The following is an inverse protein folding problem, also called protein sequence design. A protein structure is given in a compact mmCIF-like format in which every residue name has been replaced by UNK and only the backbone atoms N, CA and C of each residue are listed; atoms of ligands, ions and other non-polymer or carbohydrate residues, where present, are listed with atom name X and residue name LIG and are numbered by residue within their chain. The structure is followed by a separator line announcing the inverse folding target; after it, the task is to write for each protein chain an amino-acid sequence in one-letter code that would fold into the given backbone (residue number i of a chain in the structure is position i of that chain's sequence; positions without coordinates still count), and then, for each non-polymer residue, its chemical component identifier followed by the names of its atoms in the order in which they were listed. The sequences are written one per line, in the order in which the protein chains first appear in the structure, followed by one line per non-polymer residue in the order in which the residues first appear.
data_IF_924401658450
#
_entry.id   IF_924401658450
#
_cell.length_a   1.000
_cell.length_b   1.000
_cell.length_c   1.000
_cell.angle_alpha   90.00
_cell.angle_beta   90.00
_cell.angle_gamma   90.00
#
_symmetry.space_group_name_H-M   'P 1'
#
loop_
_entity.id
_entity.type
_entity.pdbx_description
1 polymer ?
#
# COMPACT_ATOMS: atom_id res chain seq x y z
N UNK A 1 -34.96 16.63 -27.35
CA UNK A 1 -35.67 16.82 -25.99
C UNK A 1 -36.72 15.20 -25.72
N UNK A 2 -36.25 13.88 -25.23
CA UNK A 2 -37.21 13.20 -25.09
C UNK A 2 -38.64 13.67 -24.02
N UNK A 3 -39.57 12.92 -24.38
CA UNK A 3 -41.01 13.25 -23.63
C UNK A 3 -40.56 12.85 -22.49
N UNK A 4 -40.18 12.02 -21.93
CA UNK A 4 -39.66 11.15 -20.68
C UNK A 4 -39.07 11.94 -19.98
N UNK A 5 -37.25 12.34 -20.45
CA UNK A 5 -36.70 13.79 -20.29
C UNK A 5 -37.50 14.82 -19.21
N UNK A 6 -38.29 15.41 -19.99
CA UNK A 6 -38.94 16.40 -19.91
C UNK A 6 -39.82 16.14 -18.63
N UNK A 7 -40.78 14.96 -19.23
CA UNK A 7 -41.57 14.89 -17.85
C UNK A 7 -41.25 14.34 -16.54
N UNK A 8 -40.00 14.23 -16.42
CA UNK A 8 -39.12 14.23 -15.13
C UNK A 8 -38.13 15.18 -15.03
N UNK A 9 -37.53 16.05 -15.76
CA UNK A 9 -36.75 17.02 -14.92
C UNK A 9 -37.93 18.45 -14.81
N UNK A 10 -39.13 18.40 -15.18
CA UNK A 10 -39.72 19.70 -14.91
C UNK A 10 -41.33 19.29 -14.04
N UNK A 11 -41.63 19.75 -13.26
CA UNK A 11 -43.02 19.81 -12.66
C UNK A 11 -43.78 20.15 -13.16
N UNK A 12 -45.19 19.83 -12.85
CA UNK A 12 -46.44 20.75 -14.36
C UNK A 12 -46.45 22.00 -13.95
N UNK A 13 -46.33 22.75 -12.63
CA UNK A 13 -46.40 23.72 -12.64
C UNK A 13 -45.44 24.38 -13.55
N UNK A 14 -44.49 23.73 -13.55
CA UNK A 14 -43.12 24.95 -14.32
C UNK A 14 -43.51 24.91 -15.57
N UNK A 15 -44.38 23.50 -15.91
CA UNK A 15 -44.38 23.49 -17.52
C UNK A 15 -45.90 24.47 -18.24
N UNK A 16 -46.52 24.40 -17.21
CA UNK A 16 -47.74 25.55 -17.19
C UNK A 16 -47.22 26.90 -17.48
N UNK A 17 -46.80 27.21 -16.41
CA UNK A 17 -46.21 28.67 -16.24
C UNK A 17 -45.44 28.94 -17.56
N UNK A 18 -44.62 27.84 -17.94
CA UNK A 18 -43.90 28.11 -19.22
C UNK A 18 -44.79 28.48 -20.40
N UNK A 19 -45.23 27.89 -20.49
CA UNK A 19 -46.40 27.84 -21.52
C UNK A 19 -47.95 28.81 -21.22
N UNK A 20 -47.54 29.83 -20.22
CA UNK A 20 -48.62 30.99 -20.26
C UNK A 20 -50.18 30.37 -19.70
N UNK A 21 -50.07 29.12 -18.93
CA UNK A 21 -51.37 28.56 -18.57
C UNK A 21 -51.48 28.56 -16.88
N UNK A 22 -52.60 28.73 -16.38
CA UNK A 22 -52.97 28.77 -14.84
C UNK A 22 -52.71 27.52 -14.53
N UNK A 23 -52.14 27.38 -13.12
CA UNK A 23 -51.68 26.27 -12.15
C UNK A 23 -52.34 25.18 -12.17
N UNK A 24 -53.98 25.87 -11.97
CA UNK A 24 -55.04 24.77 -11.74
C UNK A 24 -55.90 24.08 -12.98
N UNK A 25 -54.89 23.45 -14.07
CA UNK A 25 -55.46 23.54 -15.06
C UNK A 25 -55.88 21.65 -15.28
N UNK A 26 -57.14 20.97 -15.43
CA UNK A 26 -57.30 19.57 -15.53
C UNK A 26 -56.48 18.98 -16.37
N UNK A 27 -55.41 19.78 -17.02
CA UNK A 27 -54.89 19.01 -18.37
C UNK A 27 -53.86 17.74 -17.53
N UNK A 28 -53.50 16.53 -18.73
CA UNK A 28 -52.60 16.04 -18.08
C UNK A 28 -51.02 16.27 -18.05
N UNK A 29 -50.22 16.13 -17.51
CA UNK A 29 -48.56 16.39 -17.47
C UNK A 29 -47.98 15.96 -18.90
N UNK A 30 -48.32 14.72 -19.34
CA UNK A 30 -47.98 14.60 -20.50
C UNK A 30 -48.52 14.59 -22.13
N UNK A 31 -50.02 15.41 -21.93
CA UNK A 31 -50.51 16.13 -22.91
C UNK A 31 -49.36 17.71 -23.02
N UNK A 32 -49.29 17.98 -21.58
CA UNK A 32 -48.70 19.39 -21.65
C UNK A 32 -47.25 19.17 -22.00
N UNK A 33 -46.94 18.31 -21.72
CA UNK A 33 -45.25 18.02 -22.23
C UNK A 33 -45.26 17.85 -24.08
N UNK A 34 -46.68 17.29 -24.45
CA UNK A 34 -46.44 17.12 -26.11
C UNK A 34 -46.62 18.73 -26.52
N UNK A 35 -47.15 19.63 -25.88
CA UNK A 35 -47.55 20.71 -26.32
C UNK A 35 -46.48 21.59 -26.09
N UNK A 36 -45.18 21.41 -25.06
CA UNK A 36 -44.11 21.99 -24.78
C UNK A 36 -43.31 21.81 -25.95
N UNK A 37 -43.32 20.88 -26.20
CA UNK A 37 -41.89 20.15 -27.49
C UNK A 37 -42.79 20.46 -28.61
N UNK A 38 -43.99 20.40 -29.03
CA UNK A 38 -44.42 20.94 -30.28
C UNK A 38 -44.14 22.22 -30.71
N UNK A 39 -44.20 23.46 -29.48
CA UNK A 39 -43.67 24.66 -29.64
C UNK A 39 -42.34 25.17 -29.33
N UNK A 40 -41.69 24.24 -28.86
CA UNK A 40 -40.28 24.14 -29.06
C UNK A 40 -39.30 23.34 -30.06
N UNK A 41 -40.06 22.59 -31.36
CA UNK A 41 -39.70 21.86 -32.41
C UNK A 41 -40.06 22.92 -33.42
N UNK A 42 -41.05 23.59 -33.13
CA UNK A 42 -41.32 24.52 -34.51
C UNK A 42 -40.36 26.15 -34.05
N UNK A 43 -39.93 26.42 -32.95
CA UNK A 43 -39.68 27.99 -32.56
C UNK A 43 -38.10 27.82 -31.68
N UNK A 44 -37.38 28.04 -32.43
CA UNK A 44 -35.95 28.13 -32.04
C UNK A 44 -35.93 29.06 -30.67
N UNK A 45 -36.31 30.37 -30.91
CA UNK A 45 -36.15 31.19 -30.16
C UNK A 45 -37.06 30.81 -28.69
N UNK A 46 -38.35 30.16 -28.39
CA UNK A 46 -39.12 29.87 -27.70
C UNK A 46 -37.95 28.05 -26.85
N UNK A 47 -37.19 27.26 -27.74
CA UNK A 47 -36.68 26.30 -27.41
C UNK A 47 -35.04 27.81 -26.27
N UNK A 48 -34.67 28.21 -26.78
CA UNK A 48 -32.91 29.00 -26.04
C UNK A 48 -34.00 29.57 -24.81
N UNK A 49 -34.93 30.37 -24.70
CA UNK A 49 -36.32 30.52 -23.39
C UNK A 49 -36.20 29.43 -22.46
N UNK A 50 -36.98 28.60 -23.26
CA UNK A 50 -37.03 27.28 -22.09
C UNK A 50 -35.19 26.95 -21.37
N UNK A 51 -34.22 26.57 -21.94
CA UNK A 51 -33.22 25.84 -21.40
C UNK A 51 -32.42 27.25 -21.17
N UNK A 52 -32.95 28.76 -20.71
CA UNK A 52 -32.35 29.65 -20.57
C UNK A 52 -33.18 29.46 -18.81
N UNK A 53 -34.74 29.63 -18.85
CA UNK A 53 -35.50 29.69 -17.61
C UNK A 53 -35.56 28.03 -16.86
N UNK A 54 -35.24 26.95 -17.25
CA UNK A 54 -34.56 25.94 -16.56
C UNK A 54 -33.62 25.28 -17.00
N UNK A 55 -32.38 26.33 -16.56
CA UNK A 55 -31.13 26.00 -17.00
C UNK A 55 -30.28 25.19 -16.02
N UNK A 56 -31.12 24.86 -14.34
CA UNK A 56 -30.50 24.00 -14.18
C UNK A 56 -31.76 22.55 -13.86
N UNK A 57 -32.30 22.65 -13.92
CA UNK A 57 -33.68 21.16 -14.41
C UNK A 57 -32.98 20.62 -15.44
N UNK A 58 -32.78 21.44 -16.25
CA UNK A 58 -32.69 21.25 -17.27
C UNK A 58 -31.10 20.64 -18.08
N UNK A 59 -30.09 21.01 -17.19
CA UNK A 59 -28.66 20.72 -17.06
C UNK A 59 -28.41 19.28 -17.12
N UNK A 60 -27.04 19.07 -18.62
CA UNK A 60 -26.59 17.75 -19.33
C UNK A 60 -25.86 17.32 -17.98
N UNK A 61 -26.11 15.68 -17.63
CA UNK A 61 -26.12 15.05 -16.75
C UNK A 61 -24.55 14.08 -17.48
N UNK A 62 -23.73 13.37 -16.62
CA UNK A 62 -22.56 12.82 -17.35
C UNK A 62 -22.77 11.90 -18.38
N UNK A 63 -23.83 10.97 -17.85
CA UNK A 63 -23.88 9.74 -18.72
C UNK A 63 -24.84 10.43 -20.43
N UNK A 64 -25.09 11.67 -20.13
CA UNK A 64 -25.95 12.23 -21.32
C UNK A 64 -25.16 13.04 -22.15
N UNK A 65 -24.23 13.73 -21.46
CA UNK A 65 -23.56 14.58 -21.98
C UNK A 65 -22.32 13.35 -23.03
N UNK A 66 -21.78 12.17 -22.09
CA UNK A 66 -21.67 11.58 -22.77
C UNK A 66 -21.87 10.66 -24.41
N UNK A 67 -23.11 10.76 -24.67
CA UNK A 67 -24.50 10.61 -25.42
C UNK A 67 -24.06 11.28 -26.64
N UNK A 68 -24.48 12.90 -25.93
CA UNK A 68 -24.62 14.12 -26.55
C UNK A 68 -23.09 14.49 -27.40
N UNK A 69 -21.87 14.33 -26.90
CA UNK A 69 -21.03 14.37 -27.37
C UNK A 69 -19.94 13.33 -28.02
N UNK A 70 -20.40 12.23 -28.36
CA UNK A 70 -20.05 10.88 -28.09
C UNK A 70 -18.32 10.61 -27.61
N UNK A 71 -18.37 10.90 -25.99
CA UNK A 71 -16.98 10.74 -25.58
C UNK A 71 -17.40 9.41 -24.85
N UNK A 72 -15.83 9.22 -24.21
CA UNK A 72 -15.67 8.46 -23.17
C UNK A 72 -15.31 8.59 -21.42
N UNK A 73 -16.32 8.23 -20.63
CA UNK A 73 -16.07 8.99 -19.31
C UNK A 73 -14.57 9.83 -19.28
N UNK A 74 -13.69 8.49 -19.47
CA UNK A 74 -11.66 9.35 -19.70
C UNK A 74 -12.34 10.88 -20.20
N UNK A 75 -12.60 10.90 -21.55
CA UNK A 75 -12.71 12.09 -21.92
C UNK A 75 -12.98 13.04 -21.37
N UNK A 76 -14.84 12.67 -20.90
CA UNK A 76 -15.11 13.96 -20.25
C UNK A 76 -14.54 14.17 -19.15
N UNK A 77 -14.23 13.57 -18.10
CA UNK A 77 -13.14 13.81 -16.72
C UNK A 77 -12.59 15.02 -17.06
N UNK A 78 -11.56 14.86 -18.30
CA UNK A 78 -10.46 14.89 -19.07
C UNK A 78 -10.32 16.88 -19.23
N UNK A 79 -11.54 16.54 -19.90
CA UNK A 79 -11.96 17.93 -20.87
C UNK A 79 -12.75 19.11 -20.16
N UNK A 80 -13.26 19.00 -18.82
CA UNK A 80 -14.25 18.98 -17.40
C UNK A 80 -12.76 19.74 -16.31
N UNK A 81 -11.61 19.13 -16.38
CA UNK A 81 -9.91 19.47 -15.64
C UNK A 81 -10.00 19.86 -16.41
N UNK A 82 -9.86 20.35 -17.89
CA UNK A 82 -8.69 21.43 -19.15
C UNK A 82 -9.94 22.60 -19.02
N UNK A 83 -11.07 22.41 -18.26
CA UNK A 83 -11.81 23.60 -18.80
C UNK A 83 -12.60 23.89 -19.77
N UNK A 84 -12.80 23.03 -21.04
CA UNK A 84 -13.22 22.55 -22.01
C UNK A 84 -14.74 22.23 -21.68
N UNK A 85 -15.63 21.83 -20.56
CA UNK A 85 -16.56 21.60 -20.46
C UNK A 85 -16.97 22.75 -19.51
N UNK A 86 -17.51 23.64 -19.20
CA UNK A 86 -17.91 24.47 -18.06
C UNK A 86 -18.33 23.75 -16.86
N UNK A 87 -18.53 23.75 -15.82
CA UNK A 87 -19.12 23.06 -14.80
C UNK A 87 -20.35 24.38 -14.71
N UNK A 88 -21.56 23.49 -14.54
CA UNK A 88 -22.38 24.64 -14.13
C UNK A 88 -23.26 24.26 -12.51
N UNK A 89 -22.99 23.11 -12.21
CA UNK A 89 -23.05 22.81 -10.91
C UNK A 89 -22.31 21.54 -10.16
N UNK A 90 -22.20 20.89 -9.38
CA UNK A 90 -22.58 20.01 -8.70
C UNK A 90 -23.31 19.53 -7.63
N UNK A 91 -23.73 18.08 -7.99
CA UNK A 91 -24.80 17.42 -7.78
C UNK A 91 -24.26 16.23 -6.71
N UNK A 92 -25.20 15.89 -6.10
CA UNK A 92 -24.62 14.59 -4.72
C UNK A 92 -25.29 13.41 -4.99
N UNK A 93 -25.30 12.27 -5.14
CA UNK A 93 -25.94 11.18 -4.59
C UNK A 93 -25.40 10.02 -3.46
N UNK A 94 -26.15 9.34 -2.85
CA UNK A 94 -25.46 8.63 -1.68
C UNK A 94 -25.35 7.29 -2.69
N UNK A 95 -24.36 6.29 -2.22
CA UNK A 95 -23.97 4.93 -2.56
C UNK A 95 -22.78 4.70 -1.81
N UNK A 96 -23.17 3.46 -1.32
CA UNK A 96 -22.61 2.43 -0.20
C UNK A 96 -22.37 3.07 1.12
N UNK A 97 -22.99 4.00 1.50
CA UNK A 97 -22.94 4.93 3.08
C UNK A 97 -21.63 6.46 2.81
N UNK A 98 -21.32 6.54 0.97
CA UNK A 98 -20.65 7.84 1.27
C UNK A 98 -21.58 8.68 0.09
N UNK A 99 -21.42 9.96 -0.02
CA UNK A 99 -22.16 11.27 -0.75
C UNK A 99 -21.20 11.13 -2.01
N UNK A 100 -21.63 11.18 -3.47
CA UNK A 100 -20.77 11.01 -4.29
C UNK A 100 -21.20 12.65 -5.06
N UNK A 101 -20.16 13.30 -5.53
CA UNK A 101 -20.37 14.04 -6.54
C UNK A 101 -20.02 14.36 -7.89
N UNK A 102 -20.52 14.57 -8.51
CA UNK A 102 -21.15 14.89 -10.15
C UNK A 102 -21.17 16.09 -10.75
N UNK A 103 -20.77 16.39 -11.63
CA UNK A 103 -20.61 17.78 -12.07
C UNK A 103 -21.96 17.62 -13.48
N UNK A 104 -22.71 18.18 -13.90
CA UNK A 104 -23.66 18.95 -14.43
C UNK A 104 -23.30 20.21 -15.27
N UNK A 105 -23.66 19.96 -16.41
CA UNK A 105 -23.23 20.75 -17.55
C UNK A 105 -24.64 22.17 -18.04
N UNK A 106 -23.91 22.89 -18.62
CA UNK A 106 -25.56 24.09 -19.31
C UNK A 106 -25.46 23.14 -20.77
N UNK A 107 -26.72 22.76 -20.92
CA UNK A 107 -27.45 22.02 -22.08
C UNK A 107 -27.11 23.45 -23.43
N UNK A 108 -27.28 24.32 -23.28
CA UNK A 108 -26.66 25.24 -24.35
C UNK A 108 -25.63 25.30 -24.81
N UNK A 109 -24.33 24.97 -24.01
CA UNK A 109 -22.98 25.15 -24.15
C UNK A 109 -22.57 23.74 -24.62
N UNK A 110 -23.26 22.83 -24.07
CA UNK A 110 -22.76 21.45 -24.58
C UNK A 110 -23.90 20.82 -26.11
N UNK A 111 -24.26 21.48 -26.62
CA UNK A 111 -25.11 21.87 -27.62
C UNK A 111 -24.16 22.58 -28.56
N UNK A 112 -23.73 23.57 -28.48
CA UNK A 112 -22.78 24.35 -29.00
C UNK A 112 -21.17 23.77 -29.49
N UNK A 113 -20.70 22.71 -28.84
CA UNK A 113 -19.26 21.52 -29.08
C UNK A 113 -19.64 20.71 -30.05
N UNK A 114 -18.78 21.66 -31.45
CA UNK A 114 -19.25 20.67 -32.65
C UNK A 114 -18.25 19.25 -32.18
N UNK A 115 -18.75 18.59 -33.61
CA UNK A 115 -17.70 17.36 -33.63
C UNK A 115 -16.28 17.97 -34.38
N UNK A 116 -16.19 18.81 -34.72
CA UNK A 116 -14.93 19.81 -34.93
C UNK A 116 -14.10 19.56 -33.80
N UNK A 117 -14.63 20.45 -32.64
CA UNK A 117 -13.70 20.92 -31.39
C UNK A 117 -13.35 19.61 -31.14
N UNK A 118 -14.71 18.69 -30.65
CA UNK A 118 -13.85 17.59 -30.17
C UNK A 118 -12.89 16.25 -30.89
N UNK A 119 -12.58 16.58 -32.11
CA UNK A 119 -11.90 16.02 -32.77
C UNK A 119 -9.90 16.95 -32.72
N UNK A 120 -10.62 18.21 -32.37
CA UNK A 120 -9.03 18.83 -32.49
C UNK A 120 -8.60 18.74 -30.99
N UNK A 121 -9.87 18.40 -30.19
CA UNK A 121 -9.04 18.46 -28.21
C UNK A 121 -8.58 16.92 -28.36
N UNK A 122 -9.30 15.75 -28.98
CA UNK A 122 -8.37 14.48 -28.93
C UNK A 122 -7.13 14.12 -30.07
N UNK A 123 -6.52 15.64 -30.93
CA UNK A 123 -5.73 15.29 -31.89
C UNK A 123 -4.47 16.12 -30.62
N UNK A 124 -4.70 17.50 -30.26
CA UNK A 124 -4.25 17.99 -29.06
C UNK A 124 -3.95 17.24 -27.86
N UNK A 125 -4.64 16.25 -27.53
CA UNK A 125 -4.14 15.71 -26.58
C UNK A 125 -3.16 14.11 -26.64
N UNK A 126 -3.56 13.75 -27.91
CA UNK A 126 -2.50 12.61 -28.87
C UNK A 126 -1.20 13.39 -28.59
N UNK A 127 -1.48 14.90 -29.32
CA UNK A 127 0.36 15.67 -29.36
C UNK A 127 1.19 15.40 -28.29
N UNK A 128 0.15 15.98 -27.27
CA UNK A 128 0.33 15.93 -26.14
C UNK A 128 0.97 14.95 -25.07
N UNK A 129 -0.04 14.00 -25.49
CA UNK A 129 0.98 12.44 -24.82
C UNK A 129 1.66 12.15 -25.44
N UNK A 130 2.33 12.24 -27.01
CA UNK A 130 3.31 11.78 -27.66
C UNK A 130 4.60 12.63 -26.93
N UNK A 131 4.44 13.99 -26.82
CA UNK A 131 5.69 14.98 -26.46
C UNK A 131 6.22 14.40 -25.11
N UNK A 132 4.79 14.10 -23.92
CA UNK A 132 5.46 13.32 -22.56
C UNK A 132 6.09 12.10 -22.49
N UNK A 133 5.69 11.26 -23.82
CA UNK A 133 6.17 10.16 -23.86
C UNK A 133 7.81 10.11 -24.26
N UNK A 134 7.98 11.04 -25.19
CA UNK A 134 9.65 11.29 -25.67
C UNK A 134 10.16 12.11 -24.59
N UNK A 135 9.79 12.79 -23.90
CA UNK A 135 10.52 13.42 -22.38
C UNK A 135 10.47 11.99 -21.66
N UNK A 136 9.76 11.42 -20.97
CA UNK A 136 9.51 10.91 -20.19
C UNK A 136 10.67 9.74 -20.49
N UNK A 137 10.23 9.30 -22.04
CA UNK A 137 11.76 8.59 -22.36
C UNK A 137 13.15 9.04 -22.18
N UNK A 138 13.46 9.75 -22.37
CA UNK A 138 14.77 11.12 -22.26
C UNK A 138 14.75 10.69 -21.14
N UNK A 139 14.20 11.24 -19.80
CA UNK A 139 14.36 11.21 -18.33
C UNK A 139 14.73 9.73 -17.94
N UNK A 140 14.16 9.27 -18.38
CA UNK A 140 14.77 7.02 -18.04
C UNK A 140 15.85 7.01 -18.77
N UNK A 141 16.44 7.59 -19.72
CA UNK A 141 17.50 7.39 -20.01
C UNK A 141 18.52 7.84 -19.35
N UNK A 142 18.42 9.04 -19.08
CA UNK A 142 19.00 9.49 -18.19
C UNK A 142 19.47 9.38 -16.61
N UNK A 143 17.98 9.11 -16.54
CA UNK A 143 18.00 8.07 -14.97
C UNK A 143 18.71 6.86 -14.76
N UNK A 144 18.30 5.86 -15.69
CA UNK A 144 19.30 4.64 -16.20
C UNK A 144 20.78 4.84 -15.98
N UNK A 145 21.32 5.95 -16.80
CA UNK A 145 22.91 6.16 -16.68
C UNK A 145 23.58 6.38 -15.43
N UNK A 146 22.91 7.55 -14.91
CA UNK A 146 23.12 7.94 -13.12
C UNK A 146 22.92 6.42 -12.48
N UNK A 147 21.51 5.23 -12.83
CA UNK A 147 21.79 4.45 -11.63
C UNK A 147 22.99 3.80 -11.80
N UNK A 148 23.45 3.43 -13.23
CA UNK A 148 24.70 2.64 -13.79
C UNK A 148 25.76 3.20 -12.55
N UNK A 149 25.79 4.42 -13.19
CA UNK A 149 27.11 4.82 -12.02
C UNK A 149 27.20 4.78 -10.96
N UNK A 150 26.24 5.26 -10.09
CA UNK A 150 26.06 4.84 -8.41
C UNK A 150 26.35 3.01 -8.46
N UNK A 151 25.34 2.29 -9.18
CA UNK A 151 25.69 0.97 -8.82
C UNK A 151 27.30 0.37 -9.03
N UNK A 152 28.14 1.28 -10.10
CA UNK A 152 29.35 0.81 -9.96
C UNK A 152 30.49 1.36 -9.33
N UNK A 153 30.29 2.62 -8.46
CA UNK A 153 30.55 3.47 -7.68
C UNK A 153 30.52 2.31 -6.32
N UNK A 154 28.90 1.74 -5.86
CA UNK A 154 28.95 1.33 -4.87
C UNK A 154 30.01 -0.44 -5.00
N UNK A 155 29.92 -0.65 -6.05
CA UNK A 155 30.79 -2.27 -6.11
C UNK A 155 32.45 -1.72 -6.38
N UNK A 156 32.48 -0.76 -6.36
CA UNK A 156 34.05 -0.26 -5.72
C UNK A 156 34.33 -0.35 -4.55
N UNK A 157 33.49 0.71 -3.84
CA UNK A 157 33.51 0.48 -2.04
C UNK A 157 33.20 -0.37 -1.82
N UNK A 158 32.54 -1.60 -2.31
CA UNK A 158 32.10 -2.43 -1.57
C UNK A 158 33.17 -3.56 -1.63
N UNK A 159 34.06 -3.61 -3.00
CA UNK A 159 35.46 -4.30 -2.35
C UNK A 159 36.38 -3.85 -1.81
N UNK A 160 36.48 -2.72 -1.79
CA UNK A 160 37.29 -2.01 -1.08
C UNK A 160 37.18 -2.67 0.59
N UNK A 161 35.59 -2.51 0.97
CA UNK A 161 35.23 -2.68 1.99
C UNK A 161 35.95 -4.19 2.41
N UNK A 162 35.61 -5.30 1.59
CA UNK A 162 35.94 -6.42 1.11
C UNK A 162 37.36 -6.86 1.86
N UNK A 163 38.01 -6.09 1.15
CA UNK A 163 39.88 -6.48 1.13
C UNK A 163 39.94 -5.77 2.66
N UNK A 164 39.47 -4.35 3.18
CA UNK A 164 40.06 -3.95 4.22
C UNK A 164 39.53 -5.18 5.24
N UNK A 165 38.12 -5.80 5.53
CA UNK A 165 38.20 -7.03 6.23
C UNK A 165 38.57 -7.87 6.02
N UNK A 166 39.28 -8.50 4.95
CA UNK A 166 40.44 -9.38 4.48
C UNK A 166 41.51 -8.75 5.28
N UNK A 167 42.13 -8.06 4.98
CA UNK A 167 43.28 -7.35 5.49
C UNK A 167 43.39 -6.90 6.91
N UNK A 168 42.34 -6.58 7.99
CA UNK A 168 42.60 -6.30 9.21
C UNK A 168 42.26 -7.40 10.24
N UNK A 169 40.97 -8.19 9.35
CA UNK A 169 40.34 -9.52 9.77
C UNK A 169 41.03 -10.59 9.46
N UNK A 170 40.18 -11.79 9.96
CA UNK A 170 40.81 -12.69 9.73
C UNK A 170 40.35 -13.83 8.65
N UNK A 171 40.20 -14.37 7.29
CA UNK A 171 39.22 -14.90 6.56
C UNK A 171 38.16 -15.28 6.94
N UNK A 172 37.98 -15.88 7.89
CA UNK A 172 36.72 -16.23 8.87
C UNK A 172 35.79 -14.88 9.53
N UNK A 173 36.42 -14.02 10.08
CA UNK A 173 35.87 -12.42 10.09
C UNK A 173 35.36 -12.23 9.04
N UNK A 174 35.91 -12.06 7.87
CA UNK A 174 35.64 -11.04 6.62
C UNK A 174 33.88 -12.24 6.31
N UNK A 175 34.38 -13.36 6.28
CA UNK A 175 33.18 -13.98 5.80
C UNK A 175 32.07 -13.82 6.56
N UNK A 176 32.22 -14.19 8.00
CA UNK A 176 31.07 -13.81 9.03
C UNK A 176 30.36 -12.55 8.68
N UNK A 177 31.22 -11.00 8.47
CA UNK A 177 30.78 -9.94 8.42
C UNK A 177 30.38 -9.83 6.84
N UNK A 178 30.69 -10.41 5.74
CA UNK A 178 29.82 -10.52 4.36
C UNK A 178 28.63 -10.85 4.45
N UNK A 179 28.61 -12.16 5.11
CA UNK A 179 27.19 -12.48 5.17
C UNK A 179 26.23 -11.87 6.40
N UNK A 180 26.90 -11.81 7.22
CA UNK A 180 25.93 -11.07 8.80
C UNK A 180 25.44 -9.23 7.58
N UNK A 181 25.98 -8.28 6.91
CA UNK A 181 26.16 -8.08 5.64
C UNK A 181 24.67 -8.28 4.83
N UNK A 182 24.76 -8.76 4.27
CA UNK A 182 24.08 -9.64 3.00
C UNK A 182 22.49 -9.68 3.79
N UNK A 183 22.62 -10.20 5.01
CA UNK A 183 21.30 -10.86 5.81
C UNK A 183 20.68 -9.37 6.05
N UNK A 184 21.35 -8.28 6.58
CA UNK A 184 20.69 -7.13 6.83
C UNK A 184 19.51 -7.12 5.09
N UNK A 185 20.09 -6.95 3.87
CA UNK A 185 19.49 -6.76 2.91
C UNK A 185 18.53 -7.82 2.74
N UNK A 186 18.61 -9.02 2.92
CA UNK A 186 17.47 -10.18 2.91
C UNK A 186 16.53 -9.98 3.72
N UNK A 187 16.49 -9.15 4.97
CA UNK A 187 15.80 -8.93 5.94
C UNK A 187 15.05 -7.37 5.43
N UNK A 188 15.56 -6.61 4.84
CA UNK A 188 14.55 -5.34 4.30
C UNK A 188 13.76 -5.85 3.17
N UNK A 189 14.39 -6.44 2.05
CA UNK A 189 13.37 -7.43 0.95
C UNK A 189 11.96 -7.94 1.22
N UNK A 190 12.79 -8.69 2.65
CA UNK A 190 11.14 -9.37 3.03
C UNK A 190 10.01 -8.66 3.56
N UNK A 191 10.68 -7.31 4.30
CA UNK A 191 10.15 -6.17 4.51
C UNK A 191 9.45 -5.97 3.70
N UNK A 192 9.86 -5.43 2.43
CA UNK A 192 9.47 -4.73 1.15
C UNK A 192 8.96 -5.55 0.49
N UNK A 193 8.68 -6.64 0.53
CA UNK A 193 7.65 -7.63 0.28
C UNK A 193 6.59 -7.84 1.04
N UNK A 194 6.42 -7.89 2.33
CA UNK A 194 5.50 -7.74 2.92
C UNK A 194 4.27 -6.32 3.15
N UNK A 195 5.25 -5.57 2.85
CA UNK A 195 4.42 -4.37 2.43
C UNK A 195 3.62 -4.15 1.28
N UNK A 196 4.49 -4.63 -0.20
CA UNK A 196 3.28 -4.47 -0.85
C UNK A 196 2.37 -6.28 -1.16
N UNK A 197 2.76 -6.78 -0.31
CA UNK A 197 1.64 -8.03 -0.13
C UNK A 197 0.20 -7.42 0.73
N UNK A 198 0.73 -6.29 1.55
CA UNK A 198 -0.46 -5.95 2.26
C UNK A 198 -1.54 -4.92 1.59
N UNK A 199 -0.96 -4.09 0.76
CA UNK A 199 -1.21 -3.54 -0.17
C UNK A 199 -1.68 -3.33 -1.70
N UNK A 200 -1.15 -4.67 -2.05
CA UNK A 200 -1.39 -5.13 -3.45
C UNK A 200 -2.96 -5.79 -3.80
N UNK A 201 -3.59 -5.31 -4.70
CA UNK A 201 -4.65 -5.96 -5.36
C UNK A 201 -4.38 -7.14 -6.07
N UNK A 202 -3.72 -7.20 -7.05
CA UNK A 202 -3.16 -8.36 -7.57
C UNK A 202 -2.26 -8.98 -7.65
N UNK A 203 -1.32 -9.03 -7.46
CA UNK A 203 -0.21 -9.51 -6.79
C UNK A 203 0.34 -9.76 -5.46
N UNK A 204 -0.83 -9.51 -4.67
CA UNK A 204 -0.32 -10.22 -3.07
C UNK A 204 0.26 -11.03 -2.94
N UNK A 205 -0.10 -12.31 -3.45
CA UNK A 205 0.01 -13.82 -3.34
C UNK A 205 1.45 -13.65 -3.76
N UNK A 206 1.88 -13.43 -4.78
CA UNK A 206 3.18 -13.41 -5.50
C UNK A 206 3.98 -12.65 -4.25
N UNK A 207 4.14 -11.66 -3.59
CA UNK A 207 4.63 -10.05 -3.07
C UNK A 207 4.71 -11.36 -1.49
N UNK A 208 3.68 -12.17 -1.21
CA UNK A 208 3.64 -12.86 0.31
C UNK A 208 4.55 -14.46 -0.04
N UNK A 209 4.52 -14.41 -1.20
CA UNK A 209 5.80 -16.42 -1.08
C UNK A 209 7.52 -15.63 -1.41
N UNK A 210 7.14 -14.32 -2.05
CA UNK A 210 8.67 -13.78 -1.66
C UNK A 210 9.22 -13.42 -0.63
N UNK A 211 8.30 -12.56 0.23
CA UNK A 211 8.28 -12.64 1.30
C UNK A 211 8.67 -13.35 2.44
N UNK A 212 8.37 -14.63 2.17
CA UNK A 212 8.62 -16.00 2.89
C UNK A 212 9.75 -16.57 2.49
N UNK A 213 10.01 -16.47 1.05
CA UNK A 213 11.60 -16.84 0.29
C UNK A 213 12.30 -16.14 1.34
N UNK A 214 12.67 -14.56 1.03
CA UNK A 214 13.56 -13.95 1.94
C UNK A 214 13.24 -14.12 3.47
N UNK A 215 12.40 -14.14 4.31
CA UNK A 215 12.71 -14.84 5.78
C UNK A 215 13.28 -16.07 5.62
N UNK A 216 12.88 -17.21 4.77
CA UNK A 216 13.76 -18.13 4.81
C UNK A 216 15.02 -18.30 5.10
N UNK A 217 15.71 -17.36 4.10
CA UNK A 217 17.12 -16.68 3.83
C UNK A 217 17.71 -16.57 4.67
N UNK A 218 16.85 -15.08 5.43
CA UNK A 218 17.25 -14.63 6.65
C UNK A 218 17.63 -15.79 7.88
N UNK A 219 16.30 -16.44 7.92
CA UNK A 219 16.61 -17.36 9.18
C UNK A 219 18.13 -18.39 8.94
N UNK A 220 18.19 -18.56 7.65
CA UNK A 220 19.09 -19.60 7.45
C UNK A 220 21.04 -19.33 7.75
N UNK A 221 20.69 -18.06 7.42
CA UNK A 221 22.39 -17.11 7.67
C UNK A 221 21.84 -16.82 9.60
N UNK A 222 20.73 -16.74 9.57
CA UNK A 222 20.92 -16.31 11.74
C UNK A 222 21.75 -17.82 12.15
N UNK A 223 21.06 -19.00 11.43
CA UNK A 223 21.33 -20.48 12.13
C UNK A 223 22.98 -20.65 12.14
N UNK A 224 23.41 -19.96 10.93
CA UNK A 224 24.81 -20.38 10.51
C UNK A 224 25.81 -19.24 11.42
N UNK A 225 25.70 -17.67 10.82
CA UNK A 225 25.79 -16.47 11.98
C UNK A 225 26.00 -17.12 13.80
N UNK A 226 24.77 -17.81 14.01
CA UNK A 226 24.82 -18.21 15.96
C UNK A 226 26.05 -18.89 15.88
N UNK A 227 26.39 -19.77 15.36
CA UNK A 227 27.54 -21.07 15.27
C UNK A 227 29.09 -20.17 15.39
N UNK A 228 28.78 -18.82 15.26
CA UNK A 228 30.12 -18.52 14.98
C UNK A 228 30.95 -17.69 16.85
N UNK A 229 31.86 -17.65 16.43
CA UNK A 229 32.75 -17.12 18.07
C UNK A 229 32.69 -15.35 17.24
N UNK A 230 31.91 -14.96 16.64
CA UNK A 230 31.75 -13.85 16.75
C UNK A 230 30.12 -13.10 16.56
N UNK A 231 29.04 -14.43 17.80
CA UNK A 231 27.97 -14.16 17.81
C UNK A 231 27.99 -13.93 19.13
N UNK A 232 26.86 -12.98 19.95
CA UNK A 232 26.85 -12.85 20.90
C UNK A 232 25.03 -13.05 20.77
N UNK A 233 24.47 -14.53 21.44
CA UNK A 233 23.33 -14.47 21.19
C UNK A 233 22.64 -14.87 22.17
N UNK A 234 21.07 -13.85 22.52
CA UNK A 234 20.53 -13.31 23.90
C UNK A 234 19.19 -13.59 23.63
N UNK A 235 18.32 -13.75 24.33
CA UNK A 235 16.87 -13.85 24.53
C UNK A 235 15.87 -12.78 25.08
N UNK A 236 14.73 -12.20 24.28
CA UNK A 236 14.34 -11.49 24.75
C UNK A 236 12.47 -12.17 24.72
N UNK A 237 12.09 -11.86 26.18
CA UNK A 237 10.35 -12.27 26.25
C UNK A 237 9.64 -11.31 26.96
N UNK A 238 9.02 -10.25 26.05
CA UNK A 238 7.85 -9.56 26.49
C UNK A 238 7.25 -9.84 27.34
N UNK A 239 6.64 -8.76 28.52
CA UNK A 239 5.69 -9.43 29.54
C UNK A 239 4.13 -9.78 29.11
N UNK A 240 4.15 -9.62 27.75
CA UNK A 240 3.10 -10.57 26.95
C UNK A 240 3.50 -11.32 25.85
N UNK A 241 4.01 -12.36 25.85
CA UNK A 241 4.49 -12.69 24.83
C UNK A 241 3.63 -13.60 23.48
N UNK A 242 2.37 -13.75 24.24
CA UNK A 242 1.15 -14.50 23.87
C UNK A 242 0.46 -13.67 21.99
N UNK A 243 0.59 -14.03 21.07
CA UNK A 243 -0.32 -13.54 20.19
C UNK A 243 -1.83 -14.38 20.42
N UNK A 244 -2.72 -13.59 20.69
CA UNK A 244 -4.26 -13.47 20.71
C UNK A 244 -4.78 -12.91 18.99
N UNK A 245 -5.33 -14.22 18.51
CA UNK A 245 -6.66 -14.27 17.79
C UNK A 245 -8.20 -14.17 18.39
N UNK A 246 -8.88 -13.34 17.25
CA UNK A 246 -10.24 -13.14 17.92
C UNK A 246 -11.38 -13.03 16.72
N UNK A 247 -11.56 -13.84 16.45
CA UNK A 247 -12.96 -13.74 15.35
C UNK A 247 -14.07 -14.01 15.89
N UNK A 248 -15.19 -12.88 15.49
CA UNK A 248 -16.54 -12.52 16.05
C UNK A 248 -17.23 -13.39 15.09
N UNK A 249 -18.34 -13.81 15.08
CA UNK A 249 -19.73 -14.15 13.87
C UNK A 249 -19.96 -12.46 13.78
N UNK A 250 -21.10 -12.40 12.99
CA UNK A 250 -21.56 -11.33 12.55
C UNK A 250 -22.80 -10.76 14.06
N UNK A 251 -23.52 -12.20 14.70
CA UNK A 251 -24.25 -11.64 15.55
C UNK A 251 -23.17 -11.20 17.08
N UNK A 252 -22.27 -11.66 17.46
CA UNK A 252 -21.59 -11.28 18.30
C UNK A 252 -20.85 -9.80 17.97
N UNK A 253 -20.88 -9.91 17.01
CA UNK A 253 -19.94 -8.65 16.46
C UNK A 253 -21.21 -6.91 16.03
N UNK A 254 -22.59 -7.29 15.98
CA UNK A 254 -23.48 -6.57 16.04
C UNK A 254 -24.03 -6.05 17.27
N UNK A 255 -23.76 -7.07 18.47
CA UNK A 255 -24.25 -6.93 19.72
C UNK A 255 -22.93 -5.71 20.28
N UNK A 256 -21.91 -6.01 20.16
CA UNK A 256 -20.70 -5.23 20.51
C UNK A 256 -21.00 -3.50 20.14
N UNK A 257 -21.61 -3.39 18.82
CA UNK A 257 -21.96 -1.60 18.67
C UNK A 257 -23.40 -1.16 19.02
N UNK A 258 -23.99 -2.20 19.72
CA UNK A 258 -25.71 -1.69 19.88
C UNK A 258 -25.62 -0.46 20.90
N UNK A 259 -25.08 -0.97 21.97
CA UNK A 259 -25.03 0.28 23.39
C UNK A 259 -23.90 1.42 23.29
N UNK A 260 -22.24 0.84 23.07
CA UNK A 260 -21.40 2.17 23.04
C UNK A 260 -20.11 1.50 22.11
N UNK A 261 -19.07 2.02 21.59
CA UNK A 261 -18.08 2.06 20.92
C UNK A 261 -16.75 1.24 22.10
N UNK A 262 -17.42 0.14 22.02
CA UNK A 262 -16.26 -0.79 22.78
C UNK A 262 -15.07 -1.97 22.04
N UNK A 263 -14.02 -2.00 23.03
CA UNK A 263 -13.17 -2.43 21.89
C UNK A 263 -13.61 -4.13 21.45
N UNK A 264 -12.65 -5.08 20.60
CA UNK A 264 -13.55 -6.22 20.46
C UNK A 264 -12.68 -7.08 21.37
N UNK A 265 -11.72 -6.67 21.91
CA UNK A 265 -11.20 -7.67 23.40
C UNK A 265 -11.95 -7.35 24.69
N UNK A 266 -12.36 -5.77 24.82
CA UNK A 266 -13.41 -5.76 25.91
C UNK A 266 -14.44 -6.45 25.99
N UNK A 267 -15.19 -6.66 25.06
CA UNK A 267 -16.19 -7.19 24.68
C UNK A 267 -16.05 -8.65 25.01
N UNK A 268 -15.05 -9.57 23.99
CA UNK A 268 -14.57 -10.77 24.35
C UNK A 268 -14.25 -11.01 25.69
N UNK A 269 -13.65 -9.99 26.55
CA UNK A 269 -13.90 -9.98 28.18
C UNK A 269 -14.77 -10.48 28.62
N UNK A 270 -16.06 -9.79 28.38
CA UNK A 270 -17.11 -9.56 29.06
C UNK A 270 -17.96 -10.80 28.95
N UNK A 271 -17.70 -11.53 27.50
CA UNK A 271 -18.34 -12.16 26.94
C UNK A 271 -18.10 -13.62 26.62
N UNK A 272 -16.87 -13.51 27.78
CA UNK A 272 -15.99 -15.02 27.40
C UNK A 272 -16.90 -16.15 27.17
N UNK A 273 -17.59 -16.21 28.35
CA UNK A 273 -18.26 -17.98 27.95
C UNK A 273 -19.38 -17.96 26.44
N UNK A 274 -19.79 -16.91 26.26
CA UNK A 274 -20.59 -16.62 25.15
C UNK A 274 -20.13 -17.11 24.48
N UNK A 275 -19.01 -16.20 23.94
CA UNK A 275 -18.29 -16.20 22.75
C UNK A 275 -17.41 -17.96 22.38
N UNK A 276 -16.85 -18.24 23.39
CA UNK A 276 -16.57 -19.30 23.44
C UNK A 276 -16.96 -20.63 23.01
N UNK A 277 -18.43 -20.28 23.29
CA UNK A 277 -19.66 -22.02 23.37
C UNK A 277 -20.15 -21.49 22.18
N UNK A 278 -19.83 -20.50 21.08
CA UNK A 278 -20.18 -20.07 19.56
C UNK A 278 -19.05 -20.89 19.05
N UNK A 279 -19.91 -21.64 18.14
CA UNK A 279 -19.30 -22.29 17.14
C UNK A 279 -18.85 -21.37 15.88
N UNK A 280 -19.53 -20.28 15.71
CA UNK A 280 -18.88 -18.98 15.18
C UNK A 280 -17.92 -18.35 15.12
N UNK A 281 -17.79 -18.54 16.45
CA UNK A 281 -16.17 -17.84 16.89
C UNK A 281 -15.23 -18.29 17.44
N UNK A 282 -14.16 -17.80 16.71
CA UNK A 282 -12.98 -18.47 16.96
C UNK A 282 -11.81 -17.55 18.03
N UNK A 283 -11.80 -18.53 18.84
CA UNK A 283 -10.42 -17.71 19.60
C UNK A 283 -9.04 -18.48 19.89
N UNK A 284 -7.96 -18.16 19.40
CA UNK A 284 -6.67 -19.12 19.39
C UNK A 284 -5.34 -18.08 20.11
N UNK A 285 -4.70 -18.81 20.51
CA UNK A 285 -3.90 -18.21 21.23
C UNK A 285 -2.06 -18.74 20.55
N UNK A 286 -1.33 -18.11 20.33
CA UNK A 286 0.38 -18.32 19.68
C UNK A 286 0.88 -17.97 21.01
N UNK A 287 1.61 -18.94 21.10
CA UNK A 287 2.42 -18.83 22.35
C UNK A 287 3.61 -18.74 22.16
N UNK A 288 4.07 -17.80 23.06
CA UNK A 288 5.27 -17.15 23.02
C UNK A 288 5.86 -16.45 21.36
N UNK A 289 4.56 -16.03 20.77
CA UNK A 289 4.61 -15.08 19.48
C UNK A 289 5.79 -14.00 19.25
N UNK A 290 5.39 -13.20 20.41
CA UNK A 290 6.24 -11.60 20.28
C UNK A 290 7.42 -12.52 21.21
N UNK A 291 7.86 -13.29 21.73
CA UNK A 291 9.41 -14.08 21.78
C UNK A 291 10.27 -13.91 21.18
N UNK A 292 11.73 -13.51 21.02
CA UNK A 292 12.88 -13.39 20.48
C UNK A 292 13.82 -13.99 20.60
N UNK A 293 14.53 -14.93 19.87
CA UNK A 293 15.78 -14.50 19.44
C UNK A 293 17.04 -13.15 19.09
N UNK A 294 17.93 -12.94 19.83
CA UNK A 294 18.46 -11.66 19.67
C UNK A 294 19.87 -11.89 18.88
N UNK A 295 20.42 -12.02 17.87
CA UNK A 295 21.67 -12.01 17.66
C UNK A 295 22.18 -11.21 17.15
N UNK A 296 23.49 -11.46 18.01
CA UNK A 296 24.54 -9.89 17.34
C UNK A 296 25.87 -10.47 16.74
N UNK A 297 26.69 -9.58 15.94
CA UNK A 297 27.55 -9.71 15.20
C UNK A 297 28.47 -8.36 15.64
N UNK A 298 29.63 -9.22 16.48
CA UNK A 298 30.75 -7.58 16.74
C UNK A 298 32.12 -8.45 17.07
N UNK A 299 32.97 -7.44 16.84
CA UNK A 299 34.35 -7.59 16.66
C UNK A 299 35.49 -6.84 17.08
N UNK A 300 36.32 -7.17 18.18
CA UNK A 300 37.48 -6.15 18.65
C UNK A 300 38.13 -5.63 17.32
N UNK A 301 38.04 -6.08 16.31
CA UNK A 301 39.01 -5.32 15.22
C UNK A 301 38.66 -4.33 14.17
N UNK A 302 36.95 -4.46 14.42
CA UNK A 302 35.91 -3.49 14.14
C UNK A 302 34.65 -2.93 15.18
N UNK A 303 35.64 -2.40 16.25
CA UNK A 303 34.84 -1.85 17.33
C UNK A 303 33.46 -0.95 16.52
N UNK A 304 32.92 -0.31 15.74
CA UNK A 304 32.20 0.07 15.88
C UNK A 304 31.05 -0.54 14.49
N UNK A 305 31.37 -1.33 14.31
CA UNK A 305 30.86 -2.39 12.64
C UNK A 305 29.88 -3.48 13.37
N UNK A 306 28.33 -3.13 14.22
CA UNK A 306 27.76 -4.29 14.79
C UNK A 306 26.49 -4.65 13.59
N UNK A 307 26.29 -6.11 13.77
CA UNK A 307 25.00 -6.51 12.98
C UNK A 307 23.85 -6.95 14.05
N UNK A 308 22.80 -6.39 13.93
CA UNK A 308 22.13 -7.80 14.73
C UNK A 308 20.72 -8.05 13.89
N UNK A 309 20.12 -9.41 14.59
CA UNK A 309 19.40 -9.63 13.65
C UNK A 309 18.00 -10.29 14.90
N UNK A 310 16.91 -10.47 14.61
CA UNK A 310 15.78 -10.77 15.09
C UNK A 310 15.05 -12.03 14.85
N UNK A 311 14.77 -13.21 15.64
CA UNK A 311 14.05 -14.36 14.71
C UNK A 311 12.91 -14.57 15.92
N UNK A 312 11.59 -14.61 15.48
CA UNK A 312 10.55 -15.60 16.56
C UNK A 312 10.94 -16.66 17.35
N UNK A 313 10.55 -17.11 18.47
CA UNK A 313 11.34 -17.96 19.36
C UNK A 313 10.15 -18.99 18.67
N UNK A 314 9.20 -19.36 17.98
CA UNK A 314 8.79 -20.28 17.43
C UNK A 314 9.56 -21.10 16.16
N UNK A 315 10.28 -20.08 15.32
CA UNK A 315 11.14 -20.42 14.41
C UNK A 315 12.45 -20.79 14.82
N UNK A 316 13.00 -20.13 15.54
CA UNK A 316 14.40 -20.53 15.86
C UNK A 316 14.77 -21.05 17.31
N UNK A 317 13.63 -22.29 17.62
CA UNK A 317 13.36 -22.94 19.31
C UNK A 317 14.08 -24.49 19.15
N UNK A 318 14.05 -25.05 17.43
CA UNK A 318 14.69 -26.10 17.07
C UNK A 318 16.08 -26.14 16.67
N UNK A 319 17.02 -24.94 16.50
CA UNK A 319 18.30 -25.13 15.88
C UNK A 319 18.64 -23.89 17.15
N UNK A 320 18.31 -22.95 17.56
CA UNK A 320 19.20 -22.55 18.99
C UNK A 320 19.03 -22.72 19.72
N UNK A 321 20.11 -22.76 20.63
CA UNK A 321 20.08 -23.00 22.60
C UNK A 321 19.01 -22.21 23.02
N UNK A 322 18.02 -23.18 24.25
CA UNK A 322 17.18 -23.48 24.85
C UNK A 322 17.04 -21.74 25.40
N UNK A 323 16.07 -21.09 25.73
CA UNK A 323 16.22 -19.39 26.13
C UNK A 323 16.61 -19.53 27.69
N UNK A 324 16.78 -20.58 28.51
CA UNK A 324 17.01 -20.87 29.71
C UNK A 324 18.74 -20.79 29.97
N UNK A 325 19.28 -20.79 28.41
CA UNK A 325 20.82 -20.98 28.28
C UNK A 325 21.43 -19.34 28.15
N UNK A 326 20.37 -18.61 27.74
CA UNK A 326 20.89 -17.80 27.01
C UNK A 326 20.87 -16.28 27.93
N UNK A 327 21.14 -15.34 27.50
CA UNK A 327 21.64 -14.12 28.80
C UNK A 327 20.04 -13.67 28.54
N UNK A 328 19.44 -13.01 29.45
CA UNK A 328 18.07 -12.05 29.02
C UNK A 328 18.22 -10.35 28.48
N UNK A 329 18.00 -10.17 27.89
CA UNK A 329 17.71 -8.63 27.17
C UNK A 329 16.89 -8.04 26.91
N UNK A 330 16.20 -6.66 27.76
CA UNK A 330 15.50 -5.96 27.71
C UNK A 330 15.39 -5.21 26.49
N UNK A 331 14.16 -5.37 25.96
CA UNK A 331 14.72 -4.95 24.18
C UNK A 331 13.13 -3.51 24.94
N UNK A 332 13.94 -2.10 24.24
CA UNK A 332 12.69 -0.95 24.51
C UNK A 332 12.22 -0.88 22.96
N UNK A 333 11.52 -1.13 22.87
CA UNK A 333 10.87 -0.24 21.52
C UNK A 333 11.05 0.71 21.01
N UNK A 334 12.10 0.99 20.27
CA UNK A 334 12.52 2.32 19.29
C UNK A 334 10.95 2.34 17.96
N UNK A 335 10.16 3.24 18.74
CA UNK A 335 8.50 3.44 17.61
C UNK A 335 7.96 2.00 17.07
N UNK A 336 6.64 2.17 18.00
CA UNK A 336 5.73 0.92 18.37
C UNK A 336 5.62 -0.44 17.57
N UNK A 337 4.81 -1.14 18.63
CA UNK A 337 3.86 -2.63 17.77
C UNK A 337 5.14 -3.29 17.39
N UNK A 338 6.06 -3.95 17.87
CA UNK A 338 7.00 -4.71 17.08
C UNK A 338 7.19 -4.96 15.60
N UNK A 339 7.17 -3.78 14.98
CA UNK A 339 7.68 -3.69 13.64
C UNK A 339 8.81 -3.74 13.25
N UNK A 340 9.47 -4.79 13.40
CA UNK A 340 10.82 -5.30 12.97
C UNK A 340 11.01 -4.86 11.89
N UNK A 341 12.34 -4.37 11.60
CA UNK A 341 12.69 -3.93 9.97
C UNK A 341 12.05 -2.50 9.25
N UNK A 342 12.81 -2.44 8.42
CA UNK A 342 12.87 -0.98 7.72
C UNK A 342 12.36 -1.52 6.06
N UNK A 343 12.00 -1.38 5.66
CA UNK A 343 11.54 -1.50 4.18
C UNK A 343 12.79 -0.71 3.22
N UNK A 344 13.32 -1.58 2.19
CA UNK A 344 14.06 -0.45 1.37
C UNK A 344 13.43 1.15 1.01
N UNK A 345 14.28 1.68 0.69
CA UNK A 345 14.08 3.55 -0.11
C UNK A 345 14.59 3.00 -1.37
N UNK A 346 13.67 4.05 -2.21
CA UNK A 346 14.22 3.79 -3.23
C UNK A 346 15.44 4.08 -3.77
N UNK A 347 16.03 4.99 -3.11
CA UNK A 347 17.87 5.24 -3.67
C UNK A 347 18.22 3.83 -2.90
N UNK A 348 18.01 2.96 -2.09
CA UNK A 348 18.68 1.74 -1.91
C UNK A 348 18.27 0.37 -2.77
N UNK A 349 17.15 0.69 -3.03
CA UNK A 349 16.60 -0.18 -4.51
C UNK A 349 17.54 -0.17 -5.70
N UNK A 350 18.11 1.23 -6.22
CA UNK A 350 18.66 1.20 -7.12
C UNK A 350 20.08 0.42 -7.21
N UNK A 351 20.92 0.50 -6.06
CA UNK A 351 22.10 -0.92 -5.29
C UNK A 351 21.86 -1.91 -5.10
N UNK A 352 20.79 -1.88 -4.46
CA UNK A 352 20.24 -3.09 -3.54
C UNK A 352 19.34 -3.57 -4.66
N UNK A 353 19.27 -4.23 -5.69
CA UNK A 353 18.09 -4.70 -6.40
C UNK A 353 17.93 -6.06 -5.78
N UNK A 354 16.70 -6.37 -6.04
CA UNK A 354 16.38 -7.79 -5.73
C UNK A 354 16.87 -8.69 -5.80
N UNK A 355 17.27 -9.39 -7.08
CA UNK A 355 18.26 -10.47 -7.59
C UNK A 355 19.65 -9.92 -7.49
N UNK A 356 20.04 -9.21 -7.03
CA UNK A 356 21.29 -9.18 -7.02
C UNK A 356 21.62 -9.07 -5.67
N UNK A 357 20.65 -8.45 -4.29
CA UNK A 357 21.05 -9.07 -3.40
C UNK A 357 21.20 -10.65 -3.12
N UNK A 358 20.06 -10.97 -4.02
CA UNK A 358 19.79 -12.65 -3.83
C UNK A 358 21.22 -13.47 -4.13
N UNK A 359 21.85 -13.44 -5.78
CA UNK A 359 23.03 -13.73 -5.94
C UNK A 359 23.98 -13.85 -4.95
N UNK A 360 24.25 -12.21 -4.12
CA UNK A 360 25.31 -11.76 -3.18
C UNK A 360 25.21 -12.74 -1.95
N UNK A 361 24.02 -12.58 -1.61
CA UNK A 361 23.71 -13.51 -0.45
C UNK A 361 23.85 -15.05 -0.56
N UNK A 362 23.34 -15.51 -1.51
CA UNK A 362 23.52 -16.95 -2.11
C UNK A 362 25.20 -16.80 -1.80
N UNK A 363 25.83 -16.48 -2.57
CA UNK A 363 27.22 -16.38 -2.74
C UNK A 363 27.82 -16.76 -1.33
N UNK A 364 27.57 -15.23 -0.45
CA UNK A 364 27.98 -15.59 0.88
C UNK A 364 27.67 -16.57 1.58
N UNK A 365 26.37 -17.10 1.53
CA UNK A 365 25.80 -17.84 2.69
C UNK A 365 26.75 -19.39 2.16
N UNK A 366 27.58 -19.69 0.89
CA UNK A 366 27.32 -20.61 0.25
C UNK A 366 29.46 -20.84 1.38
N UNK A 367 29.74 -19.69 0.35
CA UNK A 367 31.12 -19.51 1.24
C UNK A 367 30.81 -19.53 2.78
N UNK A 368 30.52 -19.07 3.59
CA UNK A 368 30.20 -19.21 5.19
C UNK A 368 30.29 -20.65 5.02
N UNK A 369 29.79 -21.43 4.58
CA UNK A 369 28.92 -22.92 5.33
C UNK A 369 30.40 -23.49 4.90
N UNK A 370 31.20 -22.96 4.23
CA UNK A 370 32.70 -23.69 4.55
C UNK A 370 33.63 -23.50 5.29
N UNK A 371 33.10 -22.81 6.59
CA UNK A 371 34.16 -22.12 7.31
C UNK A 371 34.48 -23.70 8.49
N UNK A 372 35.81 -23.73 8.77
CA UNK A 372 35.93 -24.97 9.91
C UNK A 372 35.04 -24.95 10.87
N UNK A 373 34.59 -23.86 11.35
CA UNK A 373 34.19 -24.14 12.84
C UNK A 373 32.64 -24.58 12.57
N UNK A 374 31.80 -25.12 11.95
CA UNK A 374 30.80 -25.30 11.73
C UNK A 374 30.75 -26.91 11.79
N UNK A 375 32.51 -27.96 11.90
CA UNK A 375 32.54 -29.08 12.22
C UNK A 375 33.00 -29.55 13.84
N UNK A 376 33.14 -28.14 14.55
CA UNK A 376 33.48 -27.89 16.43
C UNK A 376 32.02 -27.90 17.06
N UNK A 377 31.62 -28.85 17.86
CA UNK A 377 31.05 -29.31 18.72
C UNK A 377 30.78 -27.80 19.59
N UNK A 378 29.65 -27.27 19.77
CA UNK A 378 29.23 -25.38 20.19
C UNK A 378 30.20 -25.32 21.28
N UNK A 379 31.10 -24.42 20.87
CA UNK A 379 32.25 -24.04 22.00
C UNK A 379 31.06 -23.24 23.30
N UNK A 380 31.73 -23.29 24.23
CA UNK A 380 30.56 -22.49 25.16
C UNK A 380 30.55 -21.39 24.84
N UNK A 381 29.02 -20.52 24.91
CA UNK A 381 29.09 -19.18 24.52
C UNK A 381 29.47 -18.20 25.70
N UNK A 382 30.79 -17.77 25.52
CA UNK A 382 31.43 -16.71 26.65
C UNK A 382 30.46 -15.85 27.17
N UNK A 383 29.92 -16.63 28.48
CA UNK A 383 29.01 -15.28 29.16
C UNK A 383 30.53 -14.04 29.46
N UNK A 384 30.07 -13.45 29.05
CA UNK A 384 30.93 -11.86 29.76
C UNK A 384 30.38 -11.10 30.81
N UNK A 385 30.43 -10.91 31.46
CA UNK A 385 29.47 -10.00 33.08
C UNK A 385 29.51 -8.62 32.12
N UNK A 386 28.03 -8.48 32.12
CA UNK A 386 27.33 -7.24 32.05
C UNK A 386 27.73 -5.65 32.90
N UNK A 387 28.65 -5.32 32.32
CA UNK A 387 29.22 -3.89 32.81
C UNK A 387 28.49 -2.96 31.86
N UNK A 388 27.27 -2.07 32.91
CA UNK A 388 26.50 -0.87 32.46
C UNK A 388 27.24 -0.11 31.19
N UNK A 389 26.54 -0.31 29.89
CA UNK A 389 26.70 0.32 28.92
C UNK A 389 25.80 1.43 28.61
N UNK A 390 25.94 3.02 29.26
CA UNK A 390 24.71 4.20 28.98
C UNK A 390 24.72 4.13 27.25
N UNK A 391 23.40 3.85 27.64
CA UNK A 391 22.82 4.36 26.32
C UNK A 391 22.77 6.30 25.86
N UNK A 392 23.80 6.62 24.95
CA UNK A 392 23.39 7.45 24.42
C UNK A 392 22.87 7.38 23.06
N UNK A 393 21.78 9.02 22.64
CA UNK A 393 20.76 9.17 22.09
C UNK A 393 20.81 8.64 20.39
#
# INVERSE_FOLDING_TARGET
MSPKFISFALSKEQICEFLGLTKATKIKKTTLVEQLLARIETNADEKARLLETFLYELAVEPFELEEILHCTPIERRRWVKEGKLPVLEYRTFRKSGHDLEYSVHDRREILLVSQDDIQQWRIVHRDKVRVNRQAAAQLALESRKVNQQRRQQFSQSWQQTIDEWRQKGSPELAQVLILAYWTIWASRWAKENQIKATRGIKHAELYAKRRDEWYERKNQAMFLLAQTSYARLSFYRPPDPDKHHLWLCQEHYEEKYEEYYESIWEYYYQNTRTVRQCPQCSVSYEKDYYALYYLEITSAVFPDLRFSFHMPYPIGRANLPKPQKLPHVEHTEQDGMFRFGRPLVDDEKIIYRERDVQAKFEQALAEAKQLPFLHKAPAEITTVPQDNIPVMP
#
